data_IF_958130554655
#
_entry.id   IF_958130554655
#
_cell.length_a   1.000
_cell.length_b   1.000
_cell.length_c   1.000
_cell.angle_alpha   90.00
_cell.angle_beta   90.00
_cell.angle_gamma   90.00
#
_symmetry.space_group_name_H-M   'P 1'
#
loop_
_entity.id
_entity.type
_entity.pdbx_description
1 polymer ?
#
# COMPACT_ATOMS: atom_id res chain seq x y z
N UNK A 1 0.87 -3.51 -2.13
CA UNK A 1 1.69 -3.80 -1.29
C UNK A 1 1.67 -3.22 -0.05
N UNK A 2 1.20 -4.46 0.90
CA UNK A 2 0.53 -3.91 2.58
C UNK A 2 1.94 -4.56 3.43
N UNK A 3 2.34 -3.57 4.36
CA UNK A 3 3.49 -3.62 5.27
C UNK A 3 2.57 -4.61 6.27
N UNK A 4 3.33 -5.81 7.13
CA UNK A 4 3.00 -6.42 8.39
C UNK A 4 2.18 -5.45 9.27
N UNK A 5 2.64 -4.70 9.36
CA UNK A 5 2.00 -3.67 10.58
C UNK A 5 0.60 -3.55 10.62
N UNK A 6 -0.14 -3.54 9.26
CA UNK A 6 -1.65 -4.05 9.28
C UNK A 6 -2.50 -5.08 9.85
N UNK A 7 -1.47 -6.37 10.19
CA UNK A 7 -1.87 -7.30 11.29
C UNK A 7 -1.53 -7.16 12.08
N UNK A 8 -0.85 -5.81 12.78
CA UNK A 8 -1.01 -5.70 14.05
C UNK A 8 0.47 -5.72 14.49
N UNK A 9 1.07 -5.85 16.08
CA UNK A 9 2.08 -6.06 16.37
C UNK A 9 2.19 -7.44 16.30
N UNK A 10 1.67 -8.33 16.00
CA UNK A 10 2.20 -10.21 15.64
C UNK A 10 2.47 -9.59 14.54
N UNK A 11 2.21 -9.45 13.55
CA UNK A 11 2.80 -9.46 12.03
C UNK A 11 4.26 -8.61 12.16
N UNK A 12 4.07 -7.37 12.67
CA UNK A 12 5.47 -6.67 13.37
C UNK A 12 6.69 -8.02 13.44
N UNK A 13 6.09 -8.53 14.59
CA UNK A 13 6.75 -9.85 15.20
C UNK A 13 7.44 -11.23 14.79
N UNK A 14 6.31 -11.27 14.03
CA UNK A 14 6.24 -12.62 12.61
C UNK A 14 7.51 -12.48 12.13
N UNK A 15 7.55 -11.01 11.04
CA UNK A 15 8.49 -11.02 10.22
C UNK A 15 10.09 -10.78 10.82
N UNK A 16 10.25 -10.07 11.83
CA UNK A 16 11.19 -9.80 12.74
C UNK A 16 11.95 -11.03 13.43
N UNK A 17 11.10 -12.49 13.45
CA UNK A 17 12.06 -13.41 13.91
C UNK A 17 12.12 -14.21 12.63
N UNK A 18 11.08 -14.31 11.86
CA UNK A 18 11.53 -14.79 10.28
C UNK A 18 12.57 -14.21 9.79
N UNK A 19 12.81 -12.85 9.62
CA UNK A 19 14.46 -12.74 9.38
C UNK A 19 15.61 -12.80 9.92
N UNK A 20 15.57 -12.94 11.29
CA UNK A 20 16.73 -13.09 12.02
C UNK A 20 16.49 -14.67 11.87
N UNK A 21 15.81 -15.58 11.84
CA UNK A 21 16.66 -17.17 11.62
C UNK A 21 16.56 -17.40 10.30
N UNK A 22 16.19 -16.70 9.26
CA UNK A 22 16.72 -16.53 8.05
C UNK A 22 17.97 -16.06 7.66
N UNK A 23 17.97 -15.28 8.11
CA UNK A 23 19.82 -14.78 8.05
C UNK A 23 20.62 -15.40 9.25
N UNK A 24 20.24 -16.28 10.01
CA UNK A 24 21.05 -17.22 11.18
C UNK A 24 21.55 -18.48 10.02
N UNK A 25 20.30 -18.73 9.24
CA UNK A 25 20.66 -20.12 8.61
C UNK A 25 21.36 -19.87 7.12
N UNK A 26 20.84 -18.53 6.68
CA UNK A 26 21.43 -17.93 5.14
C UNK A 26 23.03 -18.03 5.20
N UNK A 27 23.48 -17.53 6.34
CA UNK A 27 25.18 -17.21 7.02
C UNK A 27 25.60 -18.83 7.20
N UNK A 28 25.02 -19.96 7.29
CA UNK A 28 25.52 -21.17 7.60
C UNK A 28 25.45 -22.03 6.38
N UNK A 29 24.22 -21.30 5.28
CA UNK A 29 23.87 -22.37 4.01
C UNK A 29 23.22 -21.14 3.27
N UNK A 30 24.19 -20.50 2.17
CA UNK A 30 23.57 -19.75 1.60
C UNK A 30 22.42 -20.66 0.52
N UNK A 31 22.45 -21.73 0.37
CA UNK A 31 21.76 -22.84 -0.58
C UNK A 31 20.57 -22.92 0.24
N UNK A 32 20.43 -22.57 1.81
CA UNK A 32 19.42 -23.27 2.28
C UNK A 32 17.95 -23.17 1.62
N UNK A 33 16.96 -24.51 1.86
CA UNK A 33 15.41 -23.42 1.27
C UNK A 33 14.98 -22.94 2.59
N UNK A 34 14.56 -22.03 2.12
CA UNK A 34 13.75 -21.30 3.38
C UNK A 34 12.62 -21.78 3.69
N UNK A 35 12.05 -22.01 2.97
CA UNK A 35 10.54 -22.63 2.95
C UNK A 35 10.63 -24.10 4.30
N UNK A 36 11.88 -24.64 4.21
CA UNK A 36 12.41 -26.20 5.22
C UNK A 36 11.88 -25.36 6.53
N UNK A 37 12.77 -24.19 6.67
CA UNK A 37 13.09 -23.42 8.02
C UNK A 37 12.56 -22.17 8.34
N UNK A 38 11.71 -21.92 7.80
CA UNK A 38 11.25 -20.77 8.24
C UNK A 38 9.28 -21.23 8.90
N UNK A 39 8.53 -21.28 10.13
CA UNK A 39 7.73 -21.47 10.36
C UNK A 39 6.90 -19.70 10.13
N UNK A 40 5.68 -19.84 9.30
CA UNK A 40 4.61 -19.00 9.44
C UNK A 40 4.52 -18.57 10.43
N UNK A 41 4.41 -17.06 10.98
CA UNK A 41 3.68 -16.43 12.35
C UNK A 41 2.46 -15.96 12.21
N UNK A 42 2.03 -14.74 12.11
CA UNK A 42 0.86 -13.94 12.00
C UNK A 42 0.30 -14.24 10.36
N UNK A 43 0.39 -14.95 9.90
CA UNK A 43 0.31 -15.42 8.46
C UNK A 43 0.68 -16.30 7.69
N UNK A 44 -0.44 -17.15 6.64
CA UNK A 44 -0.46 -18.53 6.45
C UNK A 44 0.99 -18.78 5.80
N UNK A 45 1.68 -18.21 5.13
CA UNK A 45 2.97 -18.77 4.71
C UNK A 45 4.12 -17.53 5.36
N UNK A 46 5.20 -18.14 5.41
CA UNK A 46 6.29 -16.94 6.08
C UNK A 46 6.11 -16.07 5.19
N UNK A 47 6.63 -14.84 5.76
CA UNK A 47 6.55 -13.45 5.31
C UNK A 47 8.16 -12.76 5.01
N UNK A 48 8.94 -13.32 5.65
CA UNK A 48 10.13 -12.74 5.33
C UNK A 48 10.72 -13.35 3.69
N UNK A 49 11.30 -12.69 3.18
CA UNK A 49 11.55 -12.82 2.12
C UNK A 49 10.51 -13.50 0.70
N UNK A 50 9.17 -12.68 1.29
CA UNK A 50 7.76 -13.33 0.26
C UNK A 50 7.27 -12.47 -0.14
N UNK A 51 6.05 -12.69 -0.43
CA UNK A 51 4.77 -12.21 -0.96
C UNK A 51 3.82 -12.93 -1.36
N UNK A 52 2.85 -12.43 0.10
CA UNK A 52 1.68 -13.16 0.11
C UNK A 52 0.48 -12.54 -0.31
N UNK A 53 -0.22 -13.17 -1.45
CA UNK A 53 -1.66 -12.60 -1.93
C UNK A 53 -2.99 -12.56 -1.44
N UNK A 54 -2.52 -12.79 0.22
CA UNK A 54 -3.97 -13.12 0.96
C UNK A 54 -3.88 -12.29 1.77
N UNK A 55 -4.98 -10.85 2.00
CA UNK A 55 -5.06 -10.56 3.01
C UNK A 55 -6.28 -10.89 3.58
N UNK A 56 -6.83 -10.98 4.73
CA UNK A 56 -8.22 -11.50 5.23
C UNK A 56 -8.79 -12.76 4.36
N UNK A 57 -9.76 -12.74 4.93
CA UNK A 57 -10.88 -14.14 4.49
C UNK A 57 -11.08 -14.43 2.75
N UNK A 58 -10.73 -14.96 2.06
CA UNK A 58 -11.56 -15.79 0.58
C UNK A 58 -12.97 -15.37 0.94
N UNK A 59 -13.54 -15.04 -0.65
CA UNK A 59 -14.90 -15.39 -0.68
C UNK A 59 -15.19 -16.21 -2.05
N UNK A 60 -16.91 -16.18 -1.93
CA UNK A 60 -17.24 -17.39 -3.06
C UNK A 60 -16.70 -17.28 -4.64
N UNK A 61 -16.47 -15.51 -4.64
CA UNK A 61 -15.98 -15.17 -5.99
C UNK A 61 -14.32 -15.36 -6.15
N UNK A 62 -13.97 -15.42 -4.77
CA UNK A 62 -12.41 -15.91 -5.35
C UNK A 62 -12.01 -14.38 -5.11
N UNK A 63 -12.41 -13.21 -4.89
CA UNK A 63 -11.60 -12.44 -4.08
C UNK A 63 -11.58 -12.42 -2.31
N UNK A 64 -10.74 -11.39 -1.92
CA UNK A 64 -10.31 -11.55 -0.42
C UNK A 64 -11.16 -10.74 0.39
N UNK A 65 -11.22 -10.47 1.20
CA UNK A 65 -12.02 -9.57 2.43
C UNK A 65 -11.24 -8.44 2.24
N UNK A 66 -10.55 -7.98 2.20
CA UNK A 66 -9.90 -7.07 1.79
C UNK A 66 -9.80 -5.94 0.54
N UNK A 67 -9.65 -6.86 -0.55
CA UNK A 67 -10.01 -6.48 -2.21
C UNK A 67 -11.37 -5.93 -1.82
N UNK A 68 -12.54 -6.83 -1.26
CA UNK A 68 -13.71 -6.55 -1.53
C UNK A 68 -13.93 -4.98 -0.56
N UNK A 69 -13.27 -4.64 0.39
CA UNK A 69 -13.09 -3.91 1.04
C UNK A 69 -13.08 -2.49 0.38
N UNK A 70 -12.01 -2.32 0.09
CA UNK A 70 -11.08 -1.61 -1.23
C UNK A 70 -12.33 -0.97 -2.09
N UNK A 71 -13.35 -2.05 -2.58
CA UNK A 71 -14.24 -1.90 -3.89
C UNK A 71 -15.57 -1.20 -2.83
N UNK A 72 -16.00 -2.03 -1.77
CA UNK A 72 -16.86 -0.63 -1.11
C UNK A 72 -16.81 0.30 -0.32
N UNK A 73 -15.28 0.76 0.14
CA UNK A 73 -15.01 1.61 0.57
C UNK A 73 -14.76 2.78 -0.17
N UNK A 74 -14.34 2.49 -1.17
CA UNK A 74 -14.13 3.36 -2.57
C UNK A 74 -15.34 4.12 -2.89
N UNK A 75 -16.46 3.46 -3.07
CA UNK A 75 -17.85 3.75 -3.74
C UNK A 75 -18.52 4.66 -2.77
N UNK A 76 -18.52 3.76 -1.11
CA UNK A 76 -19.38 4.58 0.04
C UNK A 76 -18.53 5.85 -0.15
N UNK A 77 -17.28 5.86 0.15
CA UNK A 77 -16.51 7.04 0.41
C UNK A 77 -16.63 8.37 -0.62
N UNK A 78 -16.43 8.01 -2.10
CA UNK A 78 -16.93 8.86 -3.06
C UNK A 78 -18.23 9.26 -3.36
N UNK A 79 -18.91 8.39 -3.39
CA UNK A 79 -19.99 8.68 -3.99
C UNK A 79 -20.61 7.92 -5.07
N UNK A 80 -19.83 6.68 -6.08
CA UNK A 80 -19.45 6.55 -7.05
C UNK A 80 -19.78 5.01 -7.03
N UNK A 81 -20.31 4.37 -8.17
CA UNK A 81 -20.30 3.18 -8.88
C UNK A 81 -18.95 2.83 -9.91
N UNK A 82 -17.89 3.26 -10.36
CA UNK A 82 -17.11 3.05 -11.06
C UNK A 82 -16.75 1.81 -11.17
N UNK A 83 -16.17 0.86 -12.35
CA UNK A 83 -15.38 0.11 -11.78
C UNK A 83 -13.82 -0.22 -11.17
N UNK A 84 -14.07 -0.71 -10.21
CA UNK A 84 -12.44 -0.78 -8.96
C UNK A 84 -12.46 -3.00 -8.83
N UNK A 85 -11.21 -2.98 -9.40
CA UNK A 85 -10.28 -4.26 -9.03
C UNK A 85 -9.11 -4.45 -8.52
N UNK A 86 -8.65 -5.07 -7.21
CA UNK A 86 -7.42 -4.83 -6.56
C UNK A 86 -7.18 -6.15 -6.63
N UNK A 87 -5.64 -6.19 -6.17
CA UNK A 87 -5.22 -7.70 -5.85
C UNK A 87 -3.99 -6.89 -4.61
N UNK A 88 -4.30 -7.72 -3.16
CA UNK A 88 -4.10 -6.98 -1.28
C UNK A 88 -2.71 -8.28 -1.62
N UNK A 89 -1.58 -7.61 -1.71
CA UNK A 89 -0.24 -8.32 -1.38
C UNK A 89 0.26 -7.77 0.29
N UNK A 90 0.37 -9.14 0.71
CA UNK A 90 1.50 -8.92 1.83
C UNK A 90 3.04 -8.80 1.67
N UNK A 91 4.03 -7.90 2.31
CA UNK A 91 4.99 -7.74 1.63
C UNK A 91 5.67 -7.39 2.81
N UNK A 92 7.27 -7.81 3.05
CA UNK A 92 8.13 -7.52 4.09
C UNK A 92 8.83 -5.92 4.24
N UNK A 93 7.78 -5.59 4.42
CA UNK A 93 7.78 -4.24 4.74
C UNK A 93 6.75 -3.61 6.25
N UNK A 94 7.67 -3.06 7.31
CA UNK A 94 7.44 -3.39 8.53
C UNK A 94 5.83 -2.27 9.00
N UNK A 95 6.11 -1.13 8.32
CA UNK A 95 5.16 -0.11 8.38
C UNK A 95 5.25 1.11 6.88
N UNK A 96 4.00 1.25 6.26
CA UNK A 96 3.36 1.85 5.07
C UNK A 96 2.77 1.34 4.34
N UNK A 97 1.81 1.18 3.71
CA UNK A 97 1.04 0.51 2.42
C UNK A 97 1.57 0.99 0.89
N UNK A 98 1.89 0.41 0.25
CA UNK A 98 2.47 1.30 -1.18
C UNK A 98 1.23 0.46 -1.90
N UNK A 99 0.83 1.12 -3.26
CA UNK A 99 -0.65 0.96 -4.24
C UNK A 99 0.47 0.97 -5.51
N UNK A 100 -0.08 0.31 -6.43
CA UNK A 100 0.41 0.81 -8.28
C UNK A 100 -0.98 0.82 -8.40
N UNK A 101 -1.09 2.30 -8.76
CA UNK A 101 -2.04 2.39 -9.33
C UNK A 101 -2.11 2.12 -10.96
N UNK A 102 -3.99 2.07 -11.79
CA UNK A 102 -3.90 1.99 -13.32
C UNK A 102 -4.94 2.74 -13.16
N UNK A 103 -5.66 4.12 -13.32
CA UNK A 103 -6.39 4.94 -13.73
C UNK A 103 -6.76 5.31 -15.14
N UNK A 104 -8.02 4.29 -15.47
CA UNK A 104 -8.77 5.05 -17.17
C UNK A 104 -9.41 6.21 -16.46
N UNK A 105 -9.16 7.25 -17.13
CA UNK A 105 -10.03 8.45 -17.42
C UNK A 105 -11.26 8.23 -18.67
N UNK A 106 -12.39 9.43 -18.64
CA UNK A 106 -13.26 9.21 -19.46
C UNK A 106 -12.38 9.90 -21.11
N UNK A 107 -11.65 10.48 -20.70
CA UNK A 107 -11.26 11.45 -22.20
C UNK A 107 -9.18 11.37 -21.75
N UNK A 108 -9.04 11.98 -22.63
CA UNK A 108 -7.31 11.99 -22.94
C UNK A 108 -6.96 12.81 -22.22
N UNK A 109 -5.64 13.09 -20.86
CA UNK A 109 -5.36 13.52 -20.05
C UNK A 109 -4.29 14.65 -20.21
N UNK A 110 -3.74 15.77 -19.95
CA UNK A 110 -2.61 16.10 -20.04
C UNK A 110 -2.09 16.05 -18.41
N UNK A 111 -0.53 15.50 -18.33
CA UNK A 111 0.02 15.19 -17.31
C UNK A 111 0.53 16.45 -16.33
N UNK A 112 0.81 17.50 -17.05
CA UNK A 112 0.53 18.65 -15.85
C UNK A 112 -0.41 19.73 -15.36
N UNK A 113 -1.75 18.77 -15.50
CA UNK A 113 -3.31 18.75 -15.24
C UNK A 113 -2.93 18.02 -14.23
N UNK A 114 -2.64 16.77 -14.16
CA UNK A 114 -2.64 15.70 -12.96
C UNK A 114 -1.69 16.29 -12.06
N UNK A 115 -0.30 16.54 -12.43
CA UNK A 115 0.03 17.31 -11.49
C UNK A 115 -0.49 18.53 -10.66
N UNK A 116 -0.68 19.27 -11.26
CA UNK A 116 -2.02 20.37 -10.68
C UNK A 116 -3.05 19.74 -9.87
N UNK A 117 -3.35 18.99 -9.84
CA UNK A 117 -4.70 18.97 -9.24
C UNK A 117 -3.87 18.19 -7.89
N UNK A 118 -2.77 17.26 -7.85
CA UNK A 118 -2.55 16.35 -6.82
C UNK A 118 -1.62 17.26 -5.66
N UNK A 119 -1.26 18.60 -6.55
CA UNK A 119 0.01 19.16 -5.64
C UNK A 119 -1.13 20.60 -4.74
N UNK A 120 -2.21 20.26 -5.64
CA UNK A 120 -3.31 21.53 -4.59
C UNK A 120 -4.22 20.48 -3.49
N UNK A 121 -3.87 18.96 -3.94
CA UNK A 121 -5.21 18.08 -3.05
C UNK A 121 -4.37 18.22 -1.31
N UNK A 122 -5.24 18.13 -0.56
CA UNK A 122 -5.02 18.18 0.88
C UNK A 122 -4.36 17.02 1.20
N UNK A 123 -3.07 17.21 1.98
CA UNK A 123 -2.39 15.91 2.52
C UNK A 123 -1.54 15.02 1.91
N UNK A 124 -1.40 15.00 0.52
CA UNK A 124 -1.04 14.68 -0.94
C UNK A 124 0.31 15.24 -1.14
N UNK A 125 1.60 14.45 -0.91
CA UNK A 125 2.62 15.10 -1.43
C UNK A 125 3.01 14.58 -3.23
N UNK A 126 3.25 15.29 -3.84
CA UNK A 126 3.96 14.82 -4.87
C UNK A 126 5.61 14.36 -5.15
N UNK A 127 6.07 13.42 -5.15
CA UNK A 127 7.55 12.69 -4.78
C UNK A 127 7.52 12.20 -6.05
N UNK A 128 7.72 12.73 -7.35
CA UNK A 128 8.29 12.47 -8.61
C UNK A 128 9.34 13.03 -9.44
N UNK A 129 10.38 12.66 -8.99
CA UNK A 129 11.38 13.10 -10.06
C UNK A 129 12.56 11.49 -10.50
N UNK A 130 11.94 10.87 -11.41
CA UNK A 130 12.74 9.62 -11.36
C UNK A 130 14.32 9.92 -12.28
N UNK A 131 14.37 10.95 -12.46
CA UNK A 131 15.88 11.28 -12.98
C UNK A 131 16.70 11.67 -12.04
N UNK A 132 15.87 11.93 -10.73
CA UNK A 132 17.37 12.05 -9.79
C UNK A 132 16.71 10.94 -8.44
N UNK A 133 16.13 9.79 -8.96
CA UNK A 133 15.59 8.74 -7.63
C UNK A 133 14.90 9.53 -6.81
N UNK A 134 13.98 10.32 -7.11
CA UNK A 134 13.27 10.90 -6.13
C UNK A 134 11.37 10.18 -6.77
N UNK A 135 11.10 9.30 -6.02
CA UNK A 135 9.54 8.59 -6.06
C UNK A 135 9.42 7.44 -4.21
N UNK A 136 8.30 7.72 -4.04
CA UNK A 136 7.62 7.54 -2.82
C UNK A 136 7.94 6.12 -2.06
N UNK A 137 8.86 5.64 -1.24
CA UNK A 137 9.43 4.40 -0.67
C UNK A 137 8.58 4.23 0.92
N UNK A 138 8.26 2.85 0.93
CA UNK A 138 7.72 2.89 2.66
C UNK A 138 8.64 3.21 3.85
N UNK A 139 10.24 3.50 3.28
CA UNK A 139 10.73 3.61 4.36
C UNK A 139 10.71 5.02 4.76
N UNK A 140 10.84 5.69 3.66
CA UNK A 140 11.18 7.58 3.41
C UNK A 140 9.28 7.89 4.19
N UNK A 141 8.26 7.06 3.96
CA UNK A 141 7.09 7.76 4.13
C UNK A 141 6.24 7.31 5.77
N UNK A 142 7.22 6.22 6.14
CA UNK A 142 6.67 6.20 7.67
C UNK A 142 6.56 7.02 8.39
N UNK A 143 5.63 7.08 9.61
CA UNK A 143 5.72 7.70 10.42
C UNK A 143 5.31 9.36 9.56
N UNK A 144 4.72 9.81 8.58
CA UNK A 144 4.50 10.89 8.13
C UNK A 144 2.72 10.86 8.23
N UNK A 145 1.90 12.09 7.67
CA UNK A 145 0.95 12.21 8.37
C UNK A 145 0.20 12.55 6.84
N UNK A 146 0.46 12.27 5.90
CA UNK A 146 0.57 12.38 4.67
C UNK A 146 0.41 11.12 3.34
N UNK A 147 -0.20 11.34 2.47
CA UNK A 147 0.34 10.47 1.27
C UNK A 147 1.08 10.54 0.25
N UNK A 148 1.85 10.05 -0.25
CA UNK A 148 3.01 10.19 -1.06
C UNK A 148 3.02 9.51 -2.24
N UNK A 149 2.84 10.56 -3.63
CA UNK A 149 2.38 9.76 -5.06
C UNK A 149 3.28 10.40 -5.91
N UNK A 150 4.22 9.42 -6.92
CA UNK A 150 5.07 9.55 -7.82
C UNK A 150 4.75 8.68 -8.42
N UNK A 151 5.68 8.55 -9.77
CA UNK A 151 5.96 7.58 -11.32
C UNK A 151 5.12 7.60 -11.74
N UNK A 152 4.32 8.62 -12.13
CA UNK A 152 3.29 9.35 -12.83
C UNK A 152 3.29 9.34 -14.16
N UNK A 153 2.70 8.37 -15.29
CA UNK A 153 3.17 8.47 -16.85
C UNK A 153 2.12 7.90 -17.50
N UNK A 154 1.64 8.49 -18.48
CA UNK A 154 0.72 7.44 -19.90
C UNK A 154 0.51 6.05 -19.92
N UNK A 155 -0.26 5.76 -19.90
CA UNK A 155 0.30 4.04 -19.91
C UNK A 155 0.86 3.90 -21.75
N UNK A 156 1.23 3.28 -21.91
CA UNK A 156 1.95 2.92 -23.56
C UNK A 156 0.83 2.94 -24.85
N UNK A 157 -0.07 2.14 -24.51
CA UNK A 157 -1.09 2.17 -25.64
C UNK A 157 -2.40 2.07 -25.54
N UNK A 158 -2.76 2.72 -24.47
CA UNK A 158 -3.88 3.93 -23.55
C UNK A 158 -3.68 5.13 -23.73
N UNK A 159 -4.45 6.22 -24.07
CA UNK A 159 -3.92 7.52 -24.04
C UNK A 159 -4.56 8.04 -22.95
N UNK A 160 -5.91 7.17 -22.11
CA UNK A 160 -6.62 7.52 -21.12
C UNK A 160 -6.01 7.13 -19.89
N UNK A 161 -5.14 6.30 -19.83
CA UNK A 161 -4.64 5.62 -18.43
C UNK A 161 -3.58 6.10 -17.98
N UNK A 162 -3.94 6.65 -17.16
CA UNK A 162 -2.43 6.81 -16.00
C UNK A 162 -2.13 6.00 -15.10
N UNK A 163 -0.72 5.94 -14.40
CA UNK A 163 -0.27 4.96 -13.43
C UNK A 163 0.18 5.98 -13.10
N UNK A 164 0.25 5.28 -11.30
CA UNK A 164 0.74 5.89 -10.11
C UNK A 164 1.55 5.15 -9.54
N UNK A 165 2.58 5.39 -8.71
CA UNK A 165 2.72 4.97 -7.17
C UNK A 165 2.62 5.16 -6.34
N UNK A 166 1.23 5.34 -5.13
CA UNK A 166 1.41 5.92 -4.19
C UNK A 166 1.67 5.20 -2.39
N UNK A 167 2.05 5.85 -1.57
CA UNK A 167 2.59 5.18 -0.64
C UNK A 167 2.21 5.98 0.72
N UNK A 168 1.64 5.74 1.66
CA UNK A 168 1.12 6.29 3.16
C UNK A 168 1.32 5.33 4.35
N UNK A 169 1.60 5.51 5.31
CA UNK A 169 1.30 5.26 6.40
C UNK A 169 0.42 4.55 7.17
N UNK A 170 0.30 3.88 7.03
CA UNK A 170 -0.94 2.88 7.43
C UNK A 170 -1.56 3.04 8.61
N UNK A 171 -0.83 3.10 9.92
CA UNK A 171 -1.15 3.14 11.17
C UNK A 171 -1.37 4.76 11.70
N UNK A 172 -0.89 6.16 10.49
CA UNK A 172 -1.34 7.38 10.53
C UNK A 172 -2.07 7.61 9.67
N UNK A 173 -1.68 8.00 8.49
CA UNK A 173 -3.25 8.18 7.33
C UNK A 173 -4.35 7.00 7.82
N UNK A 174 -3.89 5.68 7.50
CA UNK A 174 -4.68 4.92 6.97
C UNK A 174 -5.33 4.50 8.86
N UNK A 175 -5.47 5.16 9.61
CA UNK A 175 -6.14 4.81 11.16
C UNK A 175 -5.84 5.93 11.89
N UNK A 176 -5.30 6.54 12.72
CA UNK A 176 -4.86 6.97 13.71
C UNK A 176 -5.31 8.77 13.54
N UNK A 177 -4.35 9.07 12.49
CA UNK A 177 -4.42 10.64 11.91
C UNK A 177 -5.48 10.93 11.01
N UNK A 178 -6.11 10.03 10.33
CA UNK A 178 -7.27 9.94 9.82
C UNK A 178 -8.59 10.05 11.28
N UNK A 179 -8.56 9.65 12.06
CA UNK A 179 -9.57 9.33 13.28
C UNK A 179 -9.47 11.16 13.45
N UNK A 180 -8.14 11.70 14.07
CA UNK A 180 -7.60 12.47 14.60
C UNK A 180 -8.14 13.92 14.04
N UNK A 181 -8.42 13.92 12.66
CA UNK A 181 -8.68 15.13 11.61
C UNK A 181 -10.03 15.20 11.39
N UNK A 182 -10.94 13.56 11.35
CA UNK A 182 -12.16 13.74 12.11
C UNK A 182 -12.67 14.48 13.32
N UNK A 183 -12.21 13.82 14.54
CA UNK A 183 -12.39 14.65 15.52
C UNK A 183 -12.22 15.93 15.56
N UNK A 184 -11.23 16.62 15.11
CA UNK A 184 -11.14 17.91 15.04
C UNK A 184 -11.85 19.02 14.04
N UNK A 185 -12.41 17.98 12.98
CA UNK A 185 -13.01 18.74 12.22
C UNK A 185 -14.53 18.53 12.55
N UNK A 186 -15.09 17.72 13.85
CA UNK A 186 -16.05 18.08 14.67
C UNK A 186 -16.08 19.25 15.21
N UNK A 187 -14.74 19.32 16.38
CA UNK A 187 -14.80 20.43 17.41
C UNK A 187 -14.68 21.59 16.25
N UNK A 188 -14.43 21.67 15.45
CA UNK A 188 -14.01 23.04 14.67
C UNK A 188 -15.37 23.56 14.00
N UNK A 189 -16.49 22.54 13.80
CA UNK A 189 -17.85 22.72 13.00
C UNK A 189 -19.07 22.57 14.58
N UNK A 190 -18.70 22.39 15.75
CA UNK A 190 -19.98 22.19 16.74
C UNK A 190 -20.00 23.03 17.48
#
# INVERSE_FOLDING_TARGET
YQAVSGAGNKGIESLKNELKTALECLEKDPAIDLNQVLQAGAFPYPIAFNAIAHIDTFKENGYTKEELKMVHETHKIMGVDFPISTTCVRVPVLRSHSESLSIAFEKEFDLKEVYGVLKNAPSVVVCDDPSHNLYPTPLKVSHTDSVFIGRLRKDLFDKKTLHGFCVADQLRVGAATNALKIALHYIKNA
#
